data_IF_938374423896
#
_entry.id   IF_938374423896
#
_cell.length_a   1.000
_cell.length_b   1.000
_cell.length_c   1.000
_cell.angle_alpha   90.00
_cell.angle_beta   90.00
_cell.angle_gamma   90.00
#
_symmetry.space_group_name_H-M   'P 1'
#
loop_
_entity.id
_entity.type
_entity.pdbx_description
1 polymer ?
#
# COMPACT_ATOMS: atom_id res chain seq x y z
N UNK A 1 -17.64 -33.31 -0.67
CA UNK A 1 -16.39 -32.32 0.11
C UNK A 1 -16.95 -30.99 -0.33
N UNK A 2 -17.22 -30.31 0.50
CA UNK A 2 -17.27 -28.47 0.46
C UNK A 2 -15.54 -27.93 0.10
N UNK A 3 -15.64 -27.65 -1.15
CA UNK A 3 -14.49 -27.05 -2.44
C UNK A 3 -14.47 -25.55 -1.33
N UNK A 4 -12.94 -25.60 -0.49
CA UNK A 4 -12.57 -24.41 -0.09
C UNK A 4 -13.05 -23.20 -0.65
N UNK A 5 -13.31 -22.48 -0.50
CA UNK A 5 -14.13 -20.50 -0.78
C UNK A 5 -13.11 -20.36 -1.33
N UNK A 6 -13.07 -19.40 -2.46
CA UNK A 6 -12.43 -18.60 -3.25
C UNK A 6 -12.61 -17.55 -3.96
N UNK A 7 -12.01 -16.17 -3.67
CA UNK A 7 -12.02 -15.52 -3.75
C UNK A 7 -11.38 -14.70 -5.17
N UNK A 8 -11.46 -14.36 -6.23
CA UNK A 8 -10.96 -13.58 -7.61
C UNK A 8 -10.28 -11.87 -7.41
N UNK A 9 -9.29 -11.92 -6.85
CA UNK A 9 -8.46 -10.55 -6.61
C UNK A 9 -7.61 -9.84 -7.62
N UNK A 10 -8.51 -8.50 -7.56
CA UNK A 10 -7.50 -7.67 -8.80
C UNK A 10 -7.53 -6.51 -7.99
N UNK A 11 -5.70 -6.22 -8.29
CA UNK A 11 -4.61 -5.02 -8.23
C UNK A 11 -4.28 -4.08 -8.96
N UNK A 12 -5.51 -3.20 -9.12
CA UNK A 12 -5.26 -2.03 -9.96
C UNK A 12 -4.50 -1.24 -9.63
N UNK A 13 -2.81 -1.68 -10.53
CA UNK A 13 -1.56 -0.30 -10.00
C UNK A 13 -1.32 0.82 -11.49
N UNK A 14 -0.83 1.42 -11.56
CA UNK A 14 -0.70 2.77 -12.46
C UNK A 14 0.06 1.87 -13.93
N UNK A 15 1.10 1.32 -13.42
CA UNK A 15 2.12 0.29 -15.03
C UNK A 15 0.93 -1.11 -14.93
N UNK A 16 0.71 -1.28 -14.01
CA UNK A 16 -0.05 -3.40 -14.26
C UNK A 16 -1.05 -3.67 -13.33
N UNK A 17 -1.76 -3.92 -13.87
CA UNK A 17 -2.62 -5.12 -12.61
C UNK A 17 -2.90 -6.29 -13.04
N UNK A 18 -2.29 -6.33 -11.25
CA UNK A 18 -2.26 -8.17 -10.90
C UNK A 18 -3.83 -8.32 -10.52
N UNK A 19 -3.48 -9.78 -10.94
CA UNK A 19 -4.65 -10.39 -10.26
C UNK A 19 -4.29 -12.12 -9.48
N UNK A 20 -5.48 -12.44 -9.01
CA UNK A 20 -5.38 -13.75 -8.63
C UNK A 20 -6.72 -14.50 -8.28
N UNK A 21 -6.08 -15.76 -7.95
CA UNK A 21 -7.18 -16.64 -6.73
C UNK A 21 -6.83 -16.64 -5.44
N UNK A 22 -7.51 -16.43 -4.42
CA UNK A 22 -6.96 -16.01 -3.09
C UNK A 22 -7.88 -17.48 -2.29
N UNK A 23 -7.25 -17.97 -1.35
CA UNK A 23 -8.34 -19.19 -0.49
C UNK A 23 -7.99 -17.60 0.54
N UNK A 24 -8.74 -18.41 1.81
CA UNK A 24 -8.78 -17.59 3.31
C UNK A 24 -7.75 -17.69 3.82
N UNK A 25 -6.67 -18.45 3.77
CA UNK A 25 -5.12 -18.63 4.43
C UNK A 25 -4.19 -18.16 3.41
N UNK A 26 -4.72 -16.78 2.67
CA UNK A 26 -3.70 -16.36 1.89
C UNK A 26 -3.26 -16.76 0.68
N UNK A 27 -3.45 -18.39 0.47
CA UNK A 27 -2.73 -18.91 -0.34
C UNK A 27 -3.32 -18.05 -1.84
N UNK A 28 -2.33 -18.22 -3.05
CA UNK A 28 -2.42 -17.69 -4.25
C UNK A 28 -2.16 -18.45 -5.06
N UNK A 29 -3.37 -19.26 -5.36
CA UNK A 29 -3.45 -20.53 -6.17
C UNK A 29 -2.83 -20.56 -7.61
N UNK A 30 -3.60 -19.35 -8.17
CA UNK A 30 -3.43 -18.93 -9.42
C UNK A 30 -3.11 -17.66 -9.72
N UNK A 31 -2.08 -16.90 -10.16
CA UNK A 31 -2.22 -15.49 -10.56
C UNK A 31 -1.84 -15.35 -11.98
N UNK A 32 -2.11 -13.67 -12.31
CA UNK A 32 -2.00 -13.40 -14.13
C UNK A 32 -1.35 -11.31 -13.97
N UNK A 33 -1.11 -11.03 -14.87
CA UNK A 33 -0.89 -9.50 -14.74
C UNK A 33 -1.44 -9.45 -16.40
N UNK A 34 -1.48 -7.77 -16.61
CA UNK A 34 -1.45 -6.91 -17.51
C UNK A 34 -0.82 -5.87 -17.39
N UNK A 35 -0.58 -5.33 -18.51
CA UNK A 35 -0.08 -3.79 -18.40
C UNK A 35 -1.82 -2.66 -18.02
N UNK A 36 -1.45 -2.04 -17.22
CA UNK A 36 -2.92 -1.35 -17.01
C UNK A 36 -2.92 -0.08 -17.78
N UNK A 37 -1.72 0.37 -19.05
CA UNK A 37 -1.80 1.00 -20.21
C UNK A 37 -2.59 2.54 -19.69
N UNK A 38 -2.56 3.14 -18.57
CA UNK A 38 -3.92 3.83 -17.85
C UNK A 38 -4.03 5.22 -18.68
N UNK A 39 -2.68 5.47 -19.26
CA UNK A 39 -2.70 6.54 -19.97
C UNK A 39 -3.00 6.53 -21.89
N UNK A 40 -2.78 5.14 -22.22
CA UNK A 40 -3.25 5.17 -23.38
C UNK A 40 -4.72 4.62 -23.70
N UNK A 41 -5.16 4.18 -22.83
CA UNK A 41 -6.44 3.38 -23.36
C UNK A 41 -7.88 4.14 -23.00
N UNK A 42 -8.84 3.98 -23.43
CA UNK A 42 -10.55 4.09 -22.87
C UNK A 42 -10.29 3.29 -21.84
N UNK A 43 -11.22 3.97 -20.69
CA UNK A 43 -11.90 2.53 -19.45
C UNK A 43 -12.82 1.38 -20.18
N UNK A 44 -13.27 1.28 -21.43
CA UNK A 44 -14.12 0.25 -22.08
C UNK A 44 -12.80 -0.50 -22.56
N UNK A 45 -11.76 -0.08 -23.52
CA UNK A 45 -11.21 -1.12 -23.42
C UNK A 45 -10.05 -1.56 -22.76
N UNK A 46 -9.86 -0.89 -21.72
CA UNK A 46 -8.98 -1.17 -20.76
C UNK A 46 -9.93 -2.56 -19.93
N UNK A 47 -11.39 -2.65 -19.49
CA UNK A 47 -12.53 -3.16 -18.92
C UNK A 47 -12.32 -4.57 -20.37
N UNK A 48 -12.43 -4.86 -21.34
CA UNK A 48 -12.23 -5.66 -22.58
C UNK A 48 -11.12 -6.54 -21.94
N UNK A 49 -10.03 -6.14 -22.20
CA UNK A 49 -8.34 -6.89 -21.62
C UNK A 49 -8.82 -7.35 -20.40
N UNK A 50 -9.19 -6.47 -19.36
CA UNK A 50 -9.13 -7.18 -18.36
C UNK A 50 -10.33 -8.17 -18.35
N UNK A 51 -11.23 -8.23 -18.56
CA UNK A 51 -12.27 -9.51 -18.24
C UNK A 51 -11.64 -10.72 -18.91
N UNK A 52 -11.50 -10.24 -20.00
CA UNK A 52 -10.60 -11.20 -20.87
C UNK A 52 -9.74 -12.04 -20.75
N UNK A 53 -9.02 -11.28 -19.51
CA UNK A 53 -7.34 -12.54 -18.57
C UNK A 53 -8.02 -12.93 -17.47
N UNK A 54 -9.37 -12.27 -17.04
CA UNK A 54 -10.14 -12.93 -15.87
C UNK A 54 -11.03 -14.01 -16.01
N UNK A 55 -11.79 -13.84 -16.87
CA UNK A 55 -12.64 -14.61 -17.29
C UNK A 55 -12.55 -16.30 -17.40
N UNK A 56 -10.89 -16.93 -17.48
CA UNK A 56 -10.48 -18.18 -17.27
C UNK A 56 -10.75 -18.39 -15.96
N UNK A 57 -9.72 -17.63 -15.37
CA UNK A 57 -10.07 -17.75 -13.81
C UNK A 57 -11.54 -18.04 -13.23
N UNK A 58 -12.32 -16.99 -13.25
CA UNK A 58 -13.77 -17.05 -12.83
C UNK A 58 -14.17 -18.29 -13.16
N UNK A 59 -14.32 -19.07 -14.26
CA UNK A 59 -14.60 -20.24 -14.64
C UNK A 59 -14.46 -21.41 -14.37
N UNK A 60 -13.29 -21.24 -14.05
CA UNK A 60 -12.05 -22.27 -13.63
C UNK A 60 -12.57 -22.56 -12.17
N UNK A 61 -12.40 -21.43 -10.67
CA UNK A 61 -13.15 -21.47 -9.75
C UNK A 61 -14.56 -22.00 -9.49
N UNK A 62 -15.34 -21.88 -10.86
CA UNK A 62 -16.74 -22.38 -10.65
C UNK A 62 -17.51 -21.75 -9.24
N UNK A 63 -18.62 -23.19 -9.16
CA UNK A 63 -19.27 -22.59 -7.29
C UNK A 63 -17.91 -22.52 -6.52
N UNK A 64 -17.09 -22.22 -6.50
CA UNK A 64 -15.83 -21.93 -5.17
C UNK A 64 -15.81 -20.82 -4.91
N UNK A 65 -16.04 -19.96 -6.45
CA UNK A 65 -16.12 -18.56 -6.73
C UNK A 65 -16.91 -17.20 -5.56
N UNK A 66 -16.42 -16.88 -4.65
CA UNK A 66 -17.60 -16.37 -3.90
C UNK A 66 -18.03 -14.48 -4.38
N UNK A 67 -16.68 -14.14 -4.55
CA UNK A 67 -16.82 -12.59 -5.26
C UNK A 67 -15.45 -12.46 -5.69
N UNK A 68 -15.92 -11.09 -6.81
CA UNK A 68 -14.30 -10.32 -6.48
C UNK A 68 -13.77 -9.23 -5.93
N UNK A 69 -12.71 -8.85 -5.41
CA UNK A 69 -12.36 -8.05 -4.24
C UNK A 69 -10.98 -7.12 -5.36
N UNK A 70 -11.03 -6.08 -5.57
CA UNK A 70 -10.91 -5.12 -6.08
C UNK A 70 -9.80 -4.10 -5.22
N UNK A 71 -8.41 -3.85 -5.32
CA UNK A 71 -7.98 -2.88 -4.77
C UNK A 71 -7.43 -1.95 -6.32
N UNK A 72 -7.73 -0.72 -5.84
CA UNK A 72 -7.17 0.56 -6.76
C UNK A 72 -6.74 1.27 -6.66
N UNK A 73 -5.77 2.10 -6.94
CA UNK A 73 -5.17 2.95 -7.00
C UNK A 73 -5.90 4.05 -7.01
N UNK A 74 -5.32 5.02 -5.67
CA UNK A 74 -5.80 6.22 -5.57
C UNK A 74 -7.28 6.80 -4.45
N UNK A 75 -7.87 7.76 -4.17
CA UNK A 75 -8.64 7.69 -3.94
C UNK A 75 -10.11 7.43 -4.20
N UNK A 76 -10.83 6.77 -3.58
CA UNK A 76 -12.29 6.06 -3.97
C UNK A 76 -13.35 6.71 -3.22
N UNK A 77 -14.60 6.74 -3.88
CA UNK A 77 -15.67 7.45 -3.92
C UNK A 77 -16.34 6.95 -2.05
N UNK A 78 -17.13 7.15 -1.64
CA UNK A 78 -18.14 7.09 -0.16
C UNK A 78 -18.60 5.58 -0.52
N UNK A 79 -19.02 5.47 -1.64
CA UNK A 79 -19.68 4.19 -1.82
C UNK A 79 -19.09 2.98 -2.29
N UNK A 80 -17.51 4.06 -2.74
CA UNK A 80 -16.45 2.98 -2.93
C UNK A 80 -16.87 1.78 -4.50
N UNK A 81 -17.07 2.94 -5.09
CA UNK A 81 -17.76 2.45 -6.86
C UNK A 81 -16.27 2.80 -7.85
N UNK A 82 -15.83 4.13 -7.45
CA UNK A 82 -15.33 4.88 -8.47
C UNK A 82 -14.05 5.41 -8.04
N UNK A 83 -12.53 5.52 -8.25
CA UNK A 83 -11.63 5.99 -8.10
C UNK A 83 -11.67 7.59 -8.43
N UNK A 84 -11.94 8.88 -7.23
CA UNK A 84 -11.77 10.06 -7.44
C UNK A 84 -10.56 10.91 -7.97
N UNK A 85 -9.69 10.04 -7.56
CA UNK A 85 -8.06 10.79 -7.80
C UNK A 85 -7.35 9.88 -7.96
N UNK A 86 -6.86 9.82 -9.25
CA UNK A 86 -6.23 8.31 -9.81
C UNK A 86 -5.11 8.99 -10.50
N UNK A 87 -4.09 9.53 -9.80
CA UNK A 87 -2.96 9.72 -10.72
C UNK A 87 -2.40 9.46 -11.48
N UNK A 88 -2.11 8.37 -10.89
CA UNK A 88 -1.11 6.58 -11.58
C UNK A 88 -2.49 5.91 -12.29
N UNK A 89 -3.64 6.31 -12.26
CA UNK A 89 -4.55 5.40 -13.34
C UNK A 89 -5.67 6.33 -13.88
N UNK A 90 -5.38 7.42 -14.76
CA UNK A 90 -5.96 8.64 -14.80
C UNK A 90 -7.35 8.49 -15.87
N UNK A 91 -7.00 7.41 -16.60
CA UNK A 91 -8.11 6.90 -17.77
C UNK A 91 -9.43 6.65 -16.79
N UNK A 92 -9.06 5.65 -15.23
CA UNK A 92 -10.21 4.98 -14.28
C UNK A 92 -10.74 6.50 -13.69
N UNK A 93 -10.23 7.59 -13.53
CA UNK A 93 -10.74 8.31 -12.88
C UNK A 93 -12.11 9.09 -13.25
N UNK A 94 -13.33 8.44 -12.20
CA UNK A 94 -14.29 8.93 -12.13
C UNK A 94 -15.11 7.96 -12.77
N UNK A 95 -14.51 6.51 -13.31
CA UNK A 95 -15.44 5.29 -13.60
C UNK A 95 -15.67 4.63 -12.86
N UNK A 96 -17.23 4.32 -13.11
CA UNK A 96 -17.96 3.21 -12.32
C UNK A 96 -16.98 1.64 -12.74
N UNK A 97 -15.83 1.34 -11.89
CA UNK A 97 -15.05 0.19 -11.88
C UNK A 97 -15.64 -0.81 -11.44
N UNK A 98 -16.36 -0.64 -9.74
CA UNK A 98 -17.35 -1.69 -9.42
C UNK A 98 -18.25 -1.86 -9.87
N UNK A 99 -19.30 -1.01 -10.24
CA UNK A 99 -20.31 -1.94 -11.40
C UNK A 99 -20.49 -1.69 -12.50
N UNK A 100 -18.78 -1.89 -13.08
CA UNK A 100 -18.37 -2.48 -14.70
C UNK A 100 -18.13 -4.32 -14.32
N UNK A 101 -17.82 -4.42 -13.09
CA UNK A 101 -17.26 -6.29 -12.05
C UNK A 101 -18.90 -6.68 -12.11
N UNK A 102 -20.05 -5.88 -11.35
CA UNK A 102 -20.82 -6.07 -11.16
C UNK A 102 -21.92 -6.52 -12.28
N UNK A 103 -21.91 -5.83 -13.33
CA UNK A 103 -22.19 -5.99 -14.47
C UNK A 103 -22.30 -7.19 -15.10
N UNK A 104 -20.47 -7.40 -15.55
CA UNK A 104 -20.08 -8.75 -16.10
C UNK A 104 -20.12 -9.68 -15.47
N UNK A 105 -19.89 -9.69 -13.83
CA UNK A 105 -19.72 -11.44 -13.52
C UNK A 105 -21.07 -11.21 -12.60
N UNK A 106 -22.26 -10.66 -12.31
CA UNK A 106 -23.32 -10.93 -11.51
C UNK A 106 -22.95 -11.73 -9.86
N UNK A 107 -21.47 -10.94 -9.37
CA UNK A 107 -20.97 -11.76 -8.34
C UNK A 107 -21.31 -10.28 -7.29
N UNK A 108 -20.95 -10.69 -5.86
CA UNK A 108 -20.73 -9.94 -4.86
C UNK A 108 -18.89 -8.89 -5.45
N UNK A 109 -19.06 -7.66 -5.23
CA UNK A 109 -18.02 -6.98 -5.15
C UNK A 109 -17.63 -6.63 -4.43
N UNK A 110 -16.47 -5.99 -3.72
CA UNK A 110 -16.01 -5.24 -2.93
C UNK A 110 -14.42 -4.51 -3.81
N UNK A 111 -14.62 -3.02 -3.40
CA UNK A 111 -13.63 -2.34 -4.16
C UNK A 111 -12.90 -1.37 -2.39
N UNK A 112 -11.90 -1.49 -2.37
CA UNK A 112 -11.02 -0.59 -1.77
C UNK A 112 -9.97 0.33 -2.35
N UNK A 113 -9.27 1.12 -2.04
CA UNK A 113 -8.58 2.14 -1.72
C UNK A 113 -7.03 1.04 -1.95
N UNK A 114 -6.21 1.17 -2.84
CA UNK A 114 -5.11 0.31 -2.93
C UNK A 114 -4.23 -0.05 -1.56
N UNK A 115 -4.39 1.49 -0.50
CA UNK A 115 -3.29 1.37 0.21
C UNK A 115 -3.92 0.77 1.68
N UNK A 116 -5.35 0.73 1.81
CA UNK A 116 -6.39 0.06 2.67
C UNK A 116 -6.10 -1.93 2.30
N UNK A 117 -6.08 -1.57 1.43
CA UNK A 117 -6.06 -3.08 0.47
C UNK A 117 -4.42 -3.64 1.17
N UNK A 118 -3.49 -3.00 0.89
CA UNK A 118 -2.31 -3.18 1.57
C UNK A 118 -2.36 -3.43 3.23
N UNK A 119 -2.96 -2.69 3.94
CA UNK A 119 -2.49 -2.54 4.65
C UNK A 119 -3.59 -3.67 5.72
N UNK A 120 -4.98 -4.39 4.87
CA UNK A 120 -5.73 -5.17 5.53
C UNK A 120 -4.99 -6.73 5.09
N UNK A 121 -4.06 -7.21 3.90
CA UNK A 121 -3.03 -8.12 3.44
C UNK A 121 -1.89 -7.97 4.43
N UNK A 122 -1.67 -7.37 4.50
CA UNK A 122 -0.45 -6.64 5.55
C UNK A 122 -1.02 -7.53 7.10
N UNK A 123 -1.82 -6.72 7.77
CA UNK A 123 -2.59 -7.56 8.77
C UNK A 123 -3.29 -8.84 9.27
N UNK A 124 -4.02 -9.34 7.84
CA UNK A 124 -4.59 -10.67 7.89
C UNK A 124 -3.43 -11.52 7.58
N UNK A 125 -2.67 -11.67 6.50
CA UNK A 125 -1.54 -12.85 5.89
C UNK A 125 0.20 -12.34 6.59
N UNK A 126 0.02 -11.15 6.99
CA UNK A 126 2.13 -10.94 6.84
C UNK A 126 1.97 -10.41 8.73
N UNK A 127 2.57 -9.27 8.74
CA UNK A 127 3.31 -8.74 10.09
C UNK A 127 2.34 -8.35 11.21
N UNK A 128 1.13 -7.91 10.90
CA UNK A 128 0.08 -7.41 11.87
C UNK A 128 -1.22 -9.03 12.44
N UNK A 129 -0.98 -9.28 12.30
CA UNK A 129 -1.64 -10.63 12.68
C UNK A 129 -1.54 -10.77 14.37
N UNK A 130 -2.63 -10.13 15.03
CA UNK A 130 -2.93 -10.28 16.35
C UNK A 130 -2.73 -8.91 16.88
N UNK A 131 -2.40 -8.04 16.10
CA UNK A 131 -1.97 -6.76 16.50
C UNK A 131 -2.93 -5.61 16.54
N UNK A 132 -3.31 -5.21 18.13
CA UNK A 132 -4.69 -4.58 18.40
C UNK A 132 -4.61 -2.94 17.81
N UNK A 133 -3.52 -3.04 17.49
CA UNK A 133 -3.43 -1.03 16.54
C UNK A 133 -1.96 -1.40 15.56
N UNK A 134 -2.38 -1.29 14.43
CA UNK A 134 -1.65 -2.00 13.82
C UNK A 134 -1.37 -0.86 12.30
N UNK A 135 -0.36 -0.42 12.17
CA UNK A 135 -0.46 1.08 10.84
C UNK A 135 0.11 -0.04 9.83
N UNK A 136 0.20 0.37 8.56
CA UNK A 136 0.90 -0.32 7.51
C UNK A 136 1.11 0.93 6.98
N UNK A 137 2.51 1.47 6.42
CA UNK A 137 2.90 2.19 5.37
C UNK A 137 3.53 1.50 4.04
N UNK A 138 3.19 1.98 3.37
CA UNK A 138 3.04 1.40 1.81
C UNK A 138 3.60 2.54 0.76
N UNK A 139 5.12 2.00 0.43
CA UNK A 139 6.11 3.02 -0.76
C UNK A 139 6.36 2.60 -1.46
N UNK A 140 6.03 3.50 -2.46
CA UNK A 140 6.22 3.04 -4.28
C UNK A 140 6.64 4.07 -4.68
N UNK A 141 5.54 4.69 -5.87
CA UNK A 141 5.70 5.73 -6.45
C UNK A 141 4.90 7.13 -5.49
N UNK A 142 4.08 6.54 -4.89
CA UNK A 142 3.58 7.18 -3.73
C UNK A 142 4.28 7.02 -2.42
N UNK A 143 3.30 7.46 -1.59
CA UNK A 143 3.51 7.10 -0.01
C UNK A 143 2.22 7.55 0.96
N UNK A 144 1.82 6.46 1.28
CA UNK A 144 0.80 6.28 2.48
C UNK A 144 0.47 5.22 3.59
N UNK A 145 -0.25 5.76 4.87
CA UNK A 145 -0.64 4.51 5.53
C UNK A 145 -2.14 4.53 5.86
N UNK A 146 -2.47 3.06 6.37
CA UNK A 146 -3.49 2.40 6.70
C UNK A 146 -3.24 2.23 8.14
N UNK A 147 -4.61 2.64 8.96
CA UNK A 147 -4.78 2.12 10.07
C UNK A 147 -5.15 0.74 10.68
N UNK A 148 -5.35 -0.34 11.18
CA UNK A 148 -5.93 -1.27 11.89
C UNK A 148 -6.01 -1.52 13.05
N UNK A 149 -7.50 -0.98 13.86
CA UNK A 149 -7.77 -1.09 14.97
C UNK A 149 -8.76 -1.61 15.54
N UNK A 150 -8.24 -3.05 16.54
CA UNK A 150 -9.16 -4.30 16.67
C UNK A 150 -9.45 -4.94 15.34
N UNK A 151 -8.42 -5.04 14.29
CA UNK A 151 -9.18 -5.60 13.07
C UNK A 151 -10.08 -5.23 12.18
N UNK A 152 -10.42 -3.98 12.60
CA UNK A 152 -11.35 -3.23 11.72
C UNK A 152 -10.12 -2.10 10.86
N UNK A 153 -10.19 -1.58 9.41
CA UNK A 153 -9.80 -0.75 9.47
C UNK A 153 -10.19 0.79 9.71
N UNK A 154 -9.42 1.72 10.23
CA UNK A 154 -9.78 3.35 10.45
C UNK A 154 -10.35 3.87 9.21
N UNK A 155 -11.56 4.06 9.06
CA UNK A 155 -11.41 5.10 8.23
C UNK A 155 -12.29 6.57 8.19
N UNK A 156 -11.79 6.94 7.18
CA UNK A 156 -12.06 8.66 7.18
C UNK A 156 -13.49 8.96 6.80
N UNK A 157 -13.20 8.97 5.13
CA UNK A 157 -14.20 8.58 4.10
C UNK A 157 -14.37 7.52 3.21
N UNK A 158 -15.57 7.21 2.86
CA UNK A 158 -15.75 6.07 1.85
C UNK A 158 -14.83 4.66 2.02
N UNK A 159 -13.32 4.45 1.47
CA UNK A 159 -12.65 3.19 1.45
C UNK A 159 -11.36 3.88 2.14
N UNK A 160 -11.28 5.29 2.60
CA UNK A 160 -9.97 5.99 2.08
C UNK A 160 -9.52 6.15 4.12
N UNK A 161 -8.26 6.02 4.29
CA UNK A 161 -7.58 6.36 5.68
C UNK A 161 -6.88 7.21 5.75
N UNK A 162 -7.32 8.65 4.42
CA UNK A 162 -6.70 9.62 4.53
C UNK A 162 -5.28 9.72 3.64
N UNK A 163 -4.78 10.91 3.68
CA UNK A 163 -3.72 11.19 3.12
C UNK A 163 -2.97 11.20 3.41
N UNK A 164 -1.95 9.87 4.31
CA UNK A 164 -0.92 10.11 5.26
C UNK A 164 0.59 10.86 4.90
N UNK A 165 0.64 10.73 3.54
CA UNK A 165 1.20 10.50 2.64
C UNK A 165 1.69 12.34 2.39
N UNK A 166 0.63 13.09 2.44
CA UNK A 166 0.85 14.29 2.59
C UNK A 166 1.29 14.99 3.49
N UNK A 167 1.45 14.75 4.03
CA UNK A 167 2.31 15.69 6.14
C UNK A 167 3.34 16.13 5.38
N UNK A 168 3.46 17.41 5.78
CA UNK A 168 4.45 18.78 5.47
C UNK A 168 5.58 18.02 5.95
N UNK A 169 6.55 17.58 5.87
CA UNK A 169 8.12 17.77 6.44
C UNK A 169 9.19 18.21 6.30
N UNK A 170 9.30 18.94 5.04
CA UNK A 170 9.84 20.43 4.69
C UNK A 170 8.55 21.44 3.86
N UNK A 171 8.62 22.59 4.84
CA UNK A 171 8.17 23.48 4.30
C UNK A 171 8.53 24.08 3.14
N UNK A 172 9.51 24.39 3.00
CA UNK A 172 10.95 24.57 1.67
C UNK A 172 11.12 23.62 0.80
N UNK A 173 10.82 22.25 1.00
CA UNK A 173 10.98 21.36 0.01
C UNK A 173 9.85 21.49 -1.16
N UNK A 174 10.46 21.08 -2.51
CA UNK A 174 9.66 21.27 -4.08
C UNK A 174 8.36 20.49 -3.40
N UNK A 175 7.26 21.14 -4.14
CA UNK A 175 5.39 20.19 -4.59
C UNK A 175 6.24 18.74 -5.37
N UNK A 176 4.99 18.05 -4.60
CA UNK A 176 4.93 16.72 -4.86
C UNK A 176 3.69 16.99 -6.55
N UNK A 177 3.63 15.64 -6.71
CA UNK A 177 2.43 15.18 -7.97
C UNK A 177 1.00 16.04 -7.70
N UNK A 178 0.88 16.47 -6.65
CA UNK A 178 -0.84 16.62 -5.71
C UNK A 178 -0.67 18.53 -5.57
N UNK A 179 0.91 18.40 -5.84
CA UNK A 179 0.70 20.23 -5.87
C UNK A 179 1.55 20.64 -4.14
N UNK A 180 1.80 19.68 -3.24
CA UNK A 180 1.70 19.52 -1.75
C UNK A 180 3.04 19.99 -1.28
N UNK A 181 3.49 21.11 -1.11
CA UNK A 181 4.84 21.15 -0.73
C UNK A 181 5.46 20.97 0.46
N UNK A 182 6.80 20.08 0.32
CA UNK A 182 6.87 19.76 1.57
C UNK A 182 6.60 18.52 1.86
N UNK A 183 5.77 17.67 1.27
CA UNK A 183 5.10 16.56 1.28
C UNK A 183 6.17 15.04 1.84
N UNK A 184 5.42 14.19 3.10
CA UNK A 184 6.11 13.02 2.84
C UNK A 184 6.75 12.33 1.83
N UNK A 185 5.06 12.25 0.92
CA UNK A 185 5.23 11.56 -0.48
C UNK A 185 6.64 11.99 -1.42
N UNK A 186 6.53 13.34 -1.46
CA UNK A 186 7.17 14.15 -1.98
C UNK A 186 8.75 13.82 -1.98
N UNK A 187 8.76 13.83 -0.87
CA UNK A 187 10.34 13.43 -0.33
C UNK A 187 11.00 12.48 -0.15
N UNK A 188 9.97 11.35 -0.07
CA UNK A 188 10.29 9.45 0.18
C UNK A 188 9.55 8.60 -1.34
N UNK A 189 8.79 9.35 -1.97
CA UNK A 189 8.15 8.33 -3.18
C UNK A 189 9.57 8.51 -4.37
N UNK A 190 9.14 7.05 -5.19
CA UNK A 190 9.77 7.37 -6.57
C UNK A 190 10.51 8.33 -6.07
N UNK A 191 9.83 9.77 -7.35
CA UNK A 191 10.12 10.82 -7.78
C UNK A 191 11.17 11.90 -6.76
N UNK A 192 11.13 11.28 -5.59
CA UNK A 192 12.21 12.41 -4.59
C UNK A 192 13.22 10.93 -4.56
N UNK A 193 12.93 9.67 -4.21
CA UNK A 193 14.38 9.09 -4.34
C UNK A 193 14.85 9.28 -5.74
N UNK A 194 14.44 9.50 -6.62
CA UNK A 194 15.15 10.19 -8.20
C UNK A 194 16.15 11.21 -8.14
N UNK A 195 14.80 12.42 -7.53
CA UNK A 195 15.76 13.62 -7.12
C UNK A 195 17.00 13.81 -6.50
N UNK A 196 16.93 12.61 -5.74
CA UNK A 196 18.22 13.19 -4.77
C UNK A 196 19.17 11.97 -5.50
N UNK A 197 19.00 10.91 -6.41
CA UNK A 197 19.99 10.59 -7.26
C UNK A 197 20.52 11.24 -8.28
N UNK A 198 19.95 12.15 -9.00
CA UNK A 198 20.22 13.21 -9.59
C UNK A 198 21.33 14.27 -9.14
N UNK A 199 20.43 14.65 -7.87
CA UNK A 199 21.25 15.71 -7.61
C UNK A 199 22.96 14.93 -6.79
N UNK A 200 22.86 13.89 -6.59
CA UNK A 200 24.16 12.87 -6.02
C UNK A 200 25.10 12.55 -7.13
N UNK A 201 24.54 11.97 -8.26
CA UNK A 201 24.98 11.38 -9.27
C UNK A 201 25.42 12.03 -10.53
N UNK A 202 24.42 13.51 -10.24
CA UNK A 202 24.93 14.71 -11.69
C UNK A 202 23.98 13.81 -13.04
N UNK A 203 23.26 12.20 -13.27
CA UNK A 203 22.88 12.36 -14.11
C UNK A 203 21.17 11.66 -13.42
N UNK A 204 20.43 11.50 -14.75
CA UNK A 204 18.80 10.70 -14.17
C UNK A 204 19.70 8.88 -13.61
N UNK A 205 18.72 8.45 -12.39
CA UNK A 205 19.44 7.08 -12.13
C UNK A 205 17.78 6.71 -11.11
N UNK A 206 17.38 5.70 -12.17
CA UNK A 206 16.36 5.43 -12.08
C UNK A 206 16.02 4.40 -10.36
N UNK A 207 15.11 4.87 -9.67
CA UNK A 207 14.82 4.67 -7.83
C UNK A 207 14.85 3.04 -7.89
N UNK A 208 14.59 2.33 -8.41
CA UNK A 208 15.12 0.70 -8.65
C UNK A 208 16.43 0.20 -8.22
N UNK A 209 17.10 1.43 -9.51
CA UNK A 209 18.43 0.89 -9.56
C UNK A 209 19.46 1.39 -8.41
N UNK A 210 18.65 2.59 -7.60
CA UNK A 210 19.54 2.86 -6.41
C UNK A 210 18.81 2.49 -5.34
N UNK A 211 17.95 1.91 -4.98
CA UNK A 211 17.23 0.84 -3.98
C UNK A 211 18.08 -0.50 -3.94
N UNK A 212 18.30 -1.20 -5.13
CA UNK A 212 18.72 -2.08 -5.55
C UNK A 212 20.87 -2.49 -5.18
N UNK A 213 21.25 -1.03 -5.49
CA UNK A 213 22.50 -0.79 -5.12
C UNK A 213 22.94 -0.45 -3.54
N UNK A 214 22.05 0.24 -3.32
CA UNK A 214 21.75 0.35 -1.43
C UNK A 214 21.36 -0.69 -0.74
N UNK A 215 20.88 -1.86 -1.02
CA UNK A 215 20.14 -3.10 -0.08
C UNK A 215 21.55 -4.05 -0.78
N UNK A 216 22.00 -3.90 -1.61
CA UNK A 216 23.33 -4.74 -1.82
C UNK A 216 24.58 -3.85 -1.61
N UNK A 217 24.60 -2.72 -0.95
CA UNK A 217 25.47 -2.35 -0.22
C UNK A 217 26.97 -1.94 -1.35
N UNK A 218 26.73 -2.10 -2.69
CA UNK A 218 27.31 -1.95 -3.32
C UNK A 218 28.00 -0.47 -3.93
N UNK A 219 26.86 0.58 -3.39
CA UNK A 219 27.03 2.38 -3.74
C UNK A 219 26.94 2.70 -3.19
N UNK A 220 27.43 3.49 -1.81
CA UNK A 220 27.87 4.26 -1.30
C UNK A 220 26.96 5.79 -0.92
N UNK A 221 26.80 6.47 -2.32
CA UNK A 221 25.59 7.05 -2.49
C UNK A 221 24.73 6.42 -2.46
N UNK A 222 24.33 5.59 -2.94
CA UNK A 222 22.73 4.32 -3.07
C UNK A 222 22.40 4.65 -1.22
N UNK A 223 23.44 4.10 -0.76
CA UNK A 223 23.23 3.81 0.80
C UNK A 223 23.00 5.05 1.54
N UNK A 224 23.54 6.11 1.20
CA UNK A 224 23.39 7.76 1.61
C UNK A 224 21.92 8.07 1.24
N UNK A 225 21.64 7.97 0.33
CA UNK A 225 20.07 8.30 -0.30
C UNK A 225 19.04 7.43 0.77
N UNK A 226 18.83 6.45 0.72
CA UNK A 226 18.20 5.43 1.06
C UNK A 226 18.15 5.09 2.54
N UNK A 227 19.50 6.05 3.26
CA UNK A 227 19.51 6.02 4.79
C UNK A 227 18.59 7.60 5.22
N UNK A 228 19.11 8.72 4.06
CA UNK A 228 18.35 9.97 4.19
C UNK A 228 16.52 9.56 4.22
N UNK A 229 16.10 8.66 2.73
CA UNK A 229 14.49 8.25 2.97
C UNK A 229 14.26 8.16 4.42
N UNK A 230 14.90 7.05 4.69
CA UNK A 230 14.40 6.02 6.06
C UNK A 230 14.43 7.20 7.22
N UNK A 231 15.53 8.64 6.96
CA UNK A 231 15.07 9.39 7.94
C UNK A 231 13.86 10.31 7.78
N UNK A 232 13.43 10.46 6.82
CA UNK A 232 12.26 11.01 6.90
C UNK A 232 11.31 10.09 6.87
N UNK A 233 11.13 8.78 6.55
CA UNK A 233 10.42 7.76 6.88
C UNK A 233 9.67 7.92 8.58
N UNK A 234 10.71 7.85 9.37
CA UNK A 234 10.83 7.90 10.55
C UNK A 234 10.58 9.01 11.84
N UNK A 235 10.68 10.45 10.95
CA UNK A 235 10.36 11.19 11.41
C UNK A 235 8.40 11.53 10.70
N UNK A 236 8.25 11.15 9.67
CA UNK A 236 6.49 10.44 9.43
C UNK A 236 5.81 9.92 10.42
N UNK A 237 6.83 8.76 10.52
CA UNK A 237 5.94 7.82 11.43
C UNK A 237 5.85 8.21 12.93
N UNK A 238 7.16 8.68 13.46
CA UNK A 238 6.85 9.58 14.52
C UNK A 238 5.62 10.69 15.10
N UNK A 239 5.32 11.59 13.75
CA UNK A 239 3.94 12.05 13.84
C UNK A 239 2.67 11.34 13.39
N UNK A 240 2.75 10.38 12.83
CA UNK A 240 1.89 9.73 12.93
C UNK A 240 1.84 8.83 14.00
N UNK A 241 2.65 8.27 14.80
CA UNK A 241 2.45 7.10 16.05
C UNK A 241 2.11 8.39 17.39
N UNK A 242 2.32 9.89 17.20
CA UNK A 242 1.72 10.60 17.96
C UNK A 242 -0.23 10.42 18.02
N UNK A 243 -0.25 10.72 16.82
CA UNK A 243 -2.08 10.40 16.50
C UNK A 243 -2.17 9.44 16.58
N UNK A 244 -1.90 7.88 16.42
CA UNK A 244 -3.03 6.95 15.92
C UNK A 244 -2.32 5.55 17.44
N UNK A 245 -0.97 5.87 18.10
CA UNK A 245 -0.75 5.20 19.09
C UNK A 245 -0.55 4.06 18.52
N UNK A 246 0.32 3.31 17.22
CA UNK A 246 0.11 1.89 16.69
C UNK A 246 1.19 0.97 17.78
N UNK A 247 0.83 -0.10 17.84
CA UNK A 247 1.42 -1.29 18.72
C UNK A 247 2.92 -1.35 17.79
N UNK A 248 2.41 -1.70 16.12
CA UNK A 248 3.36 -2.27 15.12
C UNK A 248 2.75 -0.95 13.87
N UNK A 249 3.83 -0.89 13.27
CA UNK A 249 4.11 -0.24 11.89
C UNK A 249 4.55 -1.32 11.06
N UNK A 250 4.10 -1.58 9.94
CA UNK A 250 4.87 -2.44 9.08
C UNK A 250 5.13 -1.70 7.48
N UNK A 251 5.97 -1.20 7.27
CA UNK A 251 6.49 -0.90 6.04
C UNK A 251 6.97 -1.92 4.73
N UNK A 252 6.07 -1.33 4.18
CA UNK A 252 5.90 -2.46 2.57
C UNK A 252 6.38 -1.60 1.19
N UNK A 253 5.83 -2.51 0.34
CA UNK A 253 5.88 -1.89 -1.21
C UNK A 253 7.12 -1.73 -1.62
N UNK A 254 7.60 -1.05 -2.90
CA UNK A 254 8.71 -1.26 -3.57
C UNK A 254 10.01 -0.73 -2.61
N UNK A 255 9.87 0.38 -2.33
CA UNK A 255 11.38 1.17 -1.95
C UNK A 255 11.52 0.45 -0.35
N UNK A 256 10.44 -0.39 -0.03
CA UNK A 256 10.92 -1.26 1.68
C UNK A 256 12.11 -2.34 0.99
N UNK A 257 12.16 -2.77 -0.03
CA UNK A 257 13.46 -3.60 -0.43
C UNK A 257 14.18 -3.04 -0.24
N UNK A 258 14.84 -1.85 -0.10
CA UNK A 258 15.85 -1.21 0.36
C UNK A 258 16.50 -2.51 2.03
N UNK A 259 15.62 -3.02 2.24
CA UNK A 259 16.12 -3.37 3.69
C UNK A 259 16.63 -2.35 4.68
N UNK A 260 17.19 -3.31 5.42
CA UNK A 260 17.90 -2.73 6.09
C UNK A 260 18.42 -1.04 6.71
N UNK A 261 19.39 -1.18 5.52
CA UNK A 261 19.76 0.55 5.28
C UNK A 261 18.45 1.28 5.73
N UNK A 262 17.51 1.59 5.10
CA UNK A 262 16.39 2.08 5.13
C UNK A 262 15.56 1.90 6.69
N UNK A 263 15.40 0.80 6.97
CA UNK A 263 14.61 0.49 8.27
C UNK A 263 15.79 0.66 9.55
N UNK A 264 16.82 0.57 9.91
CA UNK A 264 17.49 1.09 10.72
C UNK A 264 17.61 2.76 10.62
N UNK A 265 18.15 3.26 9.54
CA UNK A 265 17.99 5.12 9.82
C UNK A 265 16.32 5.34 10.56
N UNK A 266 14.88 4.51 9.89
CA UNK A 266 13.64 5.01 10.09
C UNK A 266 13.62 4.75 11.07
N UNK A 267 14.24 3.84 12.18
CA UNK A 267 14.16 3.27 13.28
C UNK A 267 14.93 4.20 14.28
N UNK A 268 16.22 4.67 13.97
CA UNK A 268 17.31 5.46 14.83
C UNK A 268 16.17 7.53 14.60
N UNK A 269 15.92 7.58 13.83
CA UNK A 269 14.83 8.60 14.02
C UNK A 269 13.70 8.54 14.33
N UNK A 270 12.70 7.97 14.47
CA UNK A 270 11.77 7.33 15.09
C UNK A 270 12.42 7.59 16.74
N UNK A 271 13.06 6.68 17.67
CA UNK A 271 13.24 6.60 18.64
C UNK A 271 13.83 8.19 19.02
N UNK A 272 15.00 8.87 18.23
CA UNK A 272 15.43 9.98 18.67
C UNK A 272 13.51 11.05 19.09
N UNK A 273 12.89 10.77 18.05
CA UNK A 273 12.09 12.05 17.96
C UNK A 273 10.91 11.45 19.38
N UNK A 274 10.63 10.34 19.44
CA UNK A 274 9.58 9.87 20.27
C UNK A 274 9.72 8.73 21.15
N UNK A 275 10.65 8.26 20.84
CA UNK A 275 11.13 7.00 21.74
C UNK A 275 10.91 7.11 23.15
N UNK A 276 11.28 7.85 23.91
CA UNK A 276 11.44 7.88 25.59
C UNK A 276 9.75 8.53 25.45
N UNK A 277 8.71 9.42 24.90
CA UNK A 277 7.44 8.90 25.06
C UNK A 277 6.79 7.57 25.18
N UNK A 278 7.08 7.06 23.65
CA UNK A 278 6.68 5.50 23.76
C UNK A 278 6.63 5.07 24.95
N UNK A 279 8.14 4.76 25.01
CA UNK A 279 8.74 3.73 26.79
C UNK A 279 7.56 4.20 27.96
N UNK A 280 7.97 5.67 28.06
CA UNK A 280 7.54 6.00 29.26
C UNK A 280 5.70 5.46 29.45
N UNK A 281 5.20 5.87 28.13
CA UNK A 281 3.37 5.50 28.24
C UNK A 281 3.09 4.00 28.61
N UNK A 282 4.48 3.02 27.81
CA UNK A 282 4.73 1.38 27.88
C UNK A 282 4.48 1.52 29.01
N UNK A 283 5.23 1.95 29.72
CA UNK A 283 6.06 1.56 31.29
C UNK A 283 5.04 2.14 32.28
N UNK A 284 4.07 2.93 31.93
CA UNK A 284 3.07 3.44 32.81
C UNK A 284 1.94 3.19 32.76
N UNK A 285 1.49 2.40 31.97
CA UNK A 285 0.12 2.03 31.24
C UNK A 285 -0.54 0.46 31.53
N UNK A 286 0.52 -0.01 32.41
CA UNK A 286 0.04 -1.55 32.78
C UNK A 286 -0.12 -2.56 31.15
N UNK A 287 0.55 -1.67 30.30
CA UNK A 287 0.48 -2.52 28.95
C UNK A 287 -0.87 -2.34 28.23
N UNK A 288 -1.40 -0.90 28.08
CA UNK A 288 -2.35 -0.83 27.31
C UNK A 288 -1.75 0.00 26.19
N UNK A 289 -0.69 0.37 26.70
CA UNK A 289 0.07 1.12 25.65
C UNK A 289 1.06 0.18 25.56
N UNK A 290 2.11 -0.18 24.09
CA UNK A 290 2.90 -0.53 24.31
C UNK A 290 3.97 0.44 23.45
N UNK A 291 5.53 -0.06 23.47
CA UNK A 291 6.53 0.63 22.52
C UNK A 291 5.87 0.25 21.27
N UNK A 292 6.26 0.65 20.54
CA UNK A 292 5.99 0.58 19.14
C UNK A 292 7.33 -0.15 17.68
N UNK A 293 6.63 -1.06 18.12
CA UNK A 293 7.51 -1.89 16.81
C UNK A 293 7.70 -1.60 15.37
N UNK A 294 9.02 -1.06 14.82
CA UNK A 294 8.80 -0.83 13.59
C UNK A 294 9.49 -1.98 12.13
N UNK A 295 8.54 -2.56 11.89
CA UNK A 295 9.21 -3.93 10.70
C UNK A 295 9.00 -3.66 9.02
N UNK A 296 10.04 -4.70 8.18
CA UNK A 296 9.56 -4.47 7.04
C UNK A 296 8.24 -5.60 6.98
N UNK A 297 7.47 -5.22 6.19
CA UNK A 297 6.29 -6.04 5.40
C UNK A 297 6.75 -7.94 5.51
N UNK A 298 5.85 -8.31 5.56
CA UNK A 298 6.22 -9.86 4.82
C UNK A 298 5.91 -10.10 3.33
N UNK A 299 4.99 -9.14 3.26
CA UNK A 299 4.19 -9.81 1.53
C UNK A 299 4.11 -8.96 0.63
N UNK A 300 4.18 -9.58 -0.31
CA UNK A 300 4.64 -9.36 -1.88
C UNK A 300 3.52 -8.63 -2.58
N UNK A 301 2.64 -9.43 -2.32
CA UNK A 301 1.02 -9.45 -2.71
C UNK A 301 0.27 -8.70 -2.14
N UNK A 302 0.60 -8.13 -0.72
CA UNK A 302 -0.37 -8.00 -0.53
C UNK A 302 -1.55 -7.04 -0.69
N UNK A 303 -2.05 -6.04 -1.72
CA UNK A 303 -2.96 -5.74 -2.37
C UNK A 303 -3.75 -6.61 -2.77
N UNK A 304 -3.57 -7.97 -3.11
CA UNK A 304 -4.01 -8.64 -3.73
C UNK A 304 -5.12 -9.59 -3.08
N UNK A 305 -4.00 -9.95 -1.40
CA UNK A 305 -4.37 -10.69 -0.65
C UNK A 305 -5.42 -9.65 0.36
N UNK A 306 -5.53 -8.39 0.50
CA UNK A 306 -6.22 -7.15 1.10
C UNK A 306 -7.48 -7.51 0.50
N UNK A 307 -7.53 -7.23 -0.90
CA UNK A 307 -8.71 -7.13 -1.68
C UNK A 307 -9.76 -8.17 -0.99
N UNK A 308 -9.26 -9.68 -1.21
CA UNK A 308 -10.33 -11.03 -0.61
C UNK A 308 -10.70 -10.47 0.38
N UNK A 309 -9.90 -10.15 1.65
CA UNK A 309 -10.14 -10.22 3.15
C UNK A 309 -11.54 -9.70 3.56
N UNK A 310 -12.28 -8.38 2.94
CA UNK A 310 -13.82 -8.29 3.38
C UNK A 310 -14.80 -9.89 2.81
N UNK A 311 -14.61 -10.11 1.64
CA UNK A 311 -15.25 -11.35 1.20
C UNK A 311 -15.09 -11.99 2.15
N UNK A 312 -14.10 -12.65 2.23
CA UNK A 312 -13.82 -14.08 3.24
C UNK A 312 -14.68 -13.71 4.89
N UNK A 313 -14.65 -12.22 4.98
CA UNK A 313 -15.20 -11.95 6.37
C UNK A 313 -17.32 -12.21 6.45
N UNK A 314 -17.71 -12.06 5.36
CA UNK A 314 -19.03 -11.92 5.15
C UNK A 314 -19.43 -13.67 5.24
N UNK A 315 -18.68 -14.21 4.88
CA UNK A 315 -18.79 -16.08 4.89
C UNK A 315 -18.90 -16.53 6.08
#
# INVERSE_FOLDING_TARGET
LTTSPIVLSVDIGGTSTKFGLVQPDGTVIQRGQIPTDAHGDSPDAFFVRLFAALDPLARGAGNALLGIGISAHGEVDRERRRPIIAGNTPALRNVDVRGAFEKHYGLPIVMNNDLMAHALGEYHYGSGSGIERFMCLAMGTGLGAAMIVAGKPLIIDGGNSGNTGLIILDPRAPRDVNGIKGSAEGLCGVPGIERLARERYGREVPAREVIAAARAGTDAAAVEIMAQIGTWIGQTLASLSVIFYPHRIAITGGTASAGDVLLNACRAQFDLLVGDFFRDLAANTGGHFRDVEIVLGKGSDTGLLGAAVELFQQC
#
